data_IF_712924629488
#
_entry.id   IF_712924629488
#
_cell.length_a   1.000
_cell.length_b   1.000
_cell.length_c   1.000
_cell.angle_alpha   90.00
_cell.angle_beta   90.00
_cell.angle_gamma   90.00
#
_symmetry.space_group_name_H-M   'P 1'
#
loop_
_entity.id
_entity.type
_entity.pdbx_description
1 polymer ?
#
# COMPACT_ATOMS: atom_id res chain seq x y z
N UNK A 1 -14.23 26.72 -15.66
CA UNK A 1 -13.30 25.51 -15.47
C UNK A 1 -13.88 24.30 -16.01
N UNK A 2 -13.69 23.72 -16.67
CA UNK A 2 -14.38 22.51 -17.09
C UNK A 2 -12.92 21.53 -16.71
N UNK A 3 -13.29 19.71 -16.98
CA UNK A 3 -12.50 18.85 -17.19
C UNK A 3 -11.66 18.26 -15.30
N UNK A 4 -12.50 17.30 -15.38
CA UNK A 4 -12.51 15.85 -15.37
C UNK A 4 -13.43 14.94 -14.54
N UNK A 5 -13.91 14.30 -15.64
CA UNK A 5 -14.56 13.06 -15.02
C UNK A 5 -13.27 12.32 -14.84
N UNK A 6 -12.85 11.79 -14.44
CA UNK A 6 -11.85 10.59 -14.44
C UNK A 6 -12.62 9.42 -14.37
N UNK A 7 -13.54 8.88 -15.33
CA UNK A 7 -14.46 7.66 -15.61
C UNK A 7 -13.65 7.12 -15.80
N UNK A 8 -13.23 6.47 -14.55
CA UNK A 8 -12.50 5.01 -14.59
C UNK A 8 -13.26 4.44 -13.97
N UNK A 9 -13.76 3.48 -13.58
CA UNK A 9 -14.98 1.95 -12.88
C UNK A 9 -13.85 0.87 -12.35
N UNK A 10 -13.80 -0.06 -11.45
CA UNK A 10 -13.28 -1.03 -11.24
C UNK A 10 -14.41 -2.24 -11.18
N UNK A 11 -14.54 -3.24 -11.37
CA UNK A 11 -15.21 -4.39 -11.02
C UNK A 11 -14.76 -5.61 -11.22
N UNK A 12 -14.45 -6.13 -9.79
CA UNK A 12 -14.32 -7.46 -9.04
C UNK A 12 -15.14 -8.41 -10.00
N UNK A 13 -14.76 -9.55 -10.47
CA UNK A 13 -15.76 -10.87 -10.70
C UNK A 13 -15.10 -12.38 -10.21
N UNK A 14 -16.17 -12.96 -10.16
CA UNK A 14 -16.34 -14.56 -9.85
C UNK A 14 -15.04 -15.24 -10.71
N UNK A 15 -15.03 -14.94 -11.86
CA UNK A 15 -13.50 -15.51 -12.78
C UNK A 15 -12.46 -15.24 -11.90
N UNK A 16 -12.22 -14.39 -10.91
CA UNK A 16 -11.22 -14.45 -10.37
C UNK A 16 -10.01 -13.07 -10.97
N UNK A 17 -11.05 -12.52 -11.96
CA UNK A 17 -10.48 -10.91 -12.38
C UNK A 17 -11.04 -9.93 -11.73
N UNK A 18 -10.22 -8.41 -12.20
CA UNK A 18 -11.26 -7.32 -11.92
C UNK A 18 -10.76 -6.70 -13.39
N UNK A 19 -11.57 -5.82 -13.51
CA UNK A 19 -11.87 -5.24 -15.20
C UNK A 19 -11.43 -3.13 -14.90
N UNK A 20 -11.00 -2.96 -15.76
CA UNK A 20 -11.08 -1.42 -15.20
C UNK A 20 -11.65 -1.31 -16.88
N UNK A 21 -12.69 -0.16 -16.62
CA UNK A 21 -13.59 0.36 -17.72
C UNK A 21 -13.50 1.84 -17.75
N UNK A 22 -13.32 2.12 -19.18
CA UNK A 22 -13.87 3.99 -19.09
C UNK A 22 -15.22 3.97 -19.58
N UNK A 23 -15.83 5.15 -18.35
CA UNK A 23 -17.55 5.32 -17.94
C UNK A 23 -17.74 6.06 -18.90
N UNK A 24 -16.30 6.59 -19.76
CA UNK A 24 -17.60 8.12 -20.60
C UNK A 24 -17.36 7.14 -21.99
N UNK A 25 -16.87 5.99 -22.93
CA UNK A 25 -16.85 5.17 -23.45
C UNK A 25 -17.68 3.69 -23.70
N UNK A 26 -17.54 3.55 -22.41
CA UNK A 26 -17.87 2.09 -21.78
C UNK A 26 -17.00 1.04 -22.35
N UNK A 27 -15.87 1.29 -22.68
CA UNK A 27 -14.88 0.58 -23.35
C UNK A 27 -14.05 0.00 -22.01
N UNK A 28 -13.22 -1.19 -22.13
CA UNK A 28 -11.98 -2.34 -21.07
C UNK A 28 -11.14 -1.63 -21.66
N UNK A 29 -10.57 -0.77 -20.49
CA UNK A 29 -9.13 0.06 -20.23
C UNK A 29 -8.24 -1.74 -19.68
N UNK A 30 -8.39 -2.77 -19.17
CA UNK A 30 -7.49 -3.86 -18.87
C UNK A 30 -8.27 -4.31 -17.61
N UNK A 31 -7.62 -5.87 -17.91
CA UNK A 31 -7.81 -7.02 -16.96
C UNK A 31 -6.80 -7.23 -16.13
N UNK A 32 -6.60 -7.22 -15.00
CA UNK A 32 -5.99 -7.11 -13.91
C UNK A 32 -6.00 -8.88 -13.52
N UNK A 33 -4.87 -9.73 -13.37
CA UNK A 33 -5.34 -11.61 -13.32
C UNK A 33 -4.35 -11.75 -12.35
N UNK A 34 -4.72 -12.30 -11.24
CA UNK A 34 -3.60 -12.42 -10.37
C UNK A 34 -4.19 -13.38 -8.57
N UNK A 35 -5.46 -13.33 -8.99
CA UNK A 35 -6.31 -13.76 -7.65
C UNK A 35 -6.50 -14.95 -8.09
N UNK A 36 -6.69 -15.91 -7.09
CA UNK A 36 -7.11 -17.62 -7.10
C UNK A 36 -8.61 -18.47 -7.18
N UNK A 37 -9.27 -16.85 -6.13
CA UNK A 37 -10.36 -17.07 -5.87
C UNK A 37 -11.40 -15.72 -6.82
N UNK A 38 -12.68 -15.56 -6.74
CA UNK A 38 -13.84 -14.57 -6.91
C UNK A 38 -13.27 -13.32 -6.30
N UNK A 39 -13.39 -12.46 -6.72
CA UNK A 39 -13.02 -10.65 -6.09
C UNK A 39 -14.59 -10.37 -5.97
N UNK A 40 -14.47 -10.22 -4.55
CA UNK A 40 -15.50 -9.45 -3.72
C UNK A 40 -15.67 -8.26 -3.46
N UNK A 41 -14.74 -7.56 -3.45
CA UNK A 41 -14.84 -6.40 -3.45
C UNK A 41 -13.32 -5.31 -3.96
N UNK A 42 -13.51 -3.92 -4.48
CA UNK A 42 -12.48 -3.59 -5.02
C UNK A 42 -12.60 -1.78 -4.49
N UNK A 43 -11.53 -1.21 -4.66
CA UNK A 43 -11.90 0.15 -3.83
C UNK A 43 -10.31 0.80 -4.10
N UNK A 44 -11.11 2.08 -5.27
CA UNK A 44 -9.47 3.13 -5.27
C UNK A 44 -9.09 3.93 -3.97
N UNK A 45 -7.78 4.16 -4.23
CA UNK A 45 -6.91 4.70 -3.13
C UNK A 45 -7.51 6.16 -3.79
N UNK A 46 -7.68 7.07 -2.83
CA UNK A 46 -8.22 8.16 -2.90
C UNK A 46 -7.22 9.19 -3.84
N UNK A 47 -5.90 8.79 -4.35
CA UNK A 47 -5.21 9.25 -5.48
C UNK A 47 -5.61 8.85 -6.44
N UNK A 48 -6.45 7.61 -6.84
CA UNK A 48 -6.69 6.81 -8.04
C UNK A 48 -5.64 5.76 -8.40
N UNK A 49 -4.64 6.14 -7.76
CA UNK A 49 -3.22 5.27 -8.41
C UNK A 49 -2.93 3.91 -8.13
N UNK A 50 -3.50 3.49 -7.07
CA UNK A 50 -3.78 1.93 -6.30
C UNK A 50 -4.85 1.82 -6.27
N UNK A 51 -5.24 0.62 -6.82
CA UNK A 51 -6.45 -0.34 -6.66
C UNK A 51 -6.22 -1.30 -5.59
N UNK A 52 -7.21 -1.49 -4.82
CA UNK A 52 -7.27 -2.42 -3.44
C UNK A 52 -8.40 -3.43 -3.66
N UNK A 53 -8.00 -4.84 -3.65
CA UNK A 53 -8.49 -6.03 -3.76
C UNK A 53 -8.52 -6.99 -2.87
N UNK A 54 -10.12 -7.51 -2.53
CA UNK A 54 -10.30 -8.29 -1.44
C UNK A 54 -10.91 -9.77 -2.20
N UNK A 55 -10.43 -10.99 -1.91
CA UNK A 55 -10.88 -11.84 -2.80
C UNK A 55 -11.15 -13.45 -1.48
N UNK A 56 -11.81 -14.37 -2.25
CA UNK A 56 -12.28 -15.66 -2.05
C UNK A 56 -10.74 -16.59 -1.62
N UNK A 57 -9.88 -16.29 -2.36
CA UNK A 57 -8.45 -16.75 -1.49
C UNK A 57 -7.99 -16.34 -0.47
N UNK A 58 -8.79 -15.63 0.01
CA UNK A 58 -8.38 -14.97 1.22
C UNK A 58 -7.31 -13.99 1.61
N UNK A 59 -7.14 -13.23 0.57
CA UNK A 59 -5.79 -12.49 0.24
C UNK A 59 -6.65 -10.71 0.38
N UNK A 60 -5.20 -9.84 0.15
CA UNK A 60 -6.05 -8.59 -0.44
C UNK A 60 -4.69 -8.37 -1.54
N UNK A 61 -5.03 -7.72 -2.53
CA UNK A 61 -4.18 -7.49 -3.34
C UNK A 61 -4.26 -5.59 -3.37
N UNK A 62 -3.13 -5.16 -3.64
CA UNK A 62 -2.64 -3.83 -4.04
C UNK A 62 -2.16 -3.99 -5.89
N UNK A 63 -2.71 -3.30 -6.80
CA UNK A 63 -2.32 -2.96 -7.75
C UNK A 63 -2.17 -1.36 -8.32
N UNK A 64 -1.37 -1.04 -9.43
CA UNK A 64 -0.48 -0.12 -9.40
C UNK A 64 -2.47 0.07 -10.61
N UNK A 65 -2.47 1.06 -11.00
CA UNK A 65 -3.83 0.89 -11.82
C UNK A 65 -3.05 1.41 -13.54
N UNK A 66 -2.29 2.09 -13.55
CA UNK A 66 -1.61 2.66 -14.67
C UNK A 66 -0.69 1.18 -15.45
N UNK A 67 0.06 0.67 -14.64
CA UNK A 67 0.44 -0.59 -15.58
C UNK A 67 -0.05 -1.65 -15.46
N UNK A 68 -1.24 -1.80 -14.38
CA UNK A 68 -2.07 -3.21 -14.02
C UNK A 68 -1.36 -3.86 -13.14
N UNK A 69 0.19 -3.91 -12.92
CA UNK A 69 0.88 -4.71 -11.62
C UNK A 69 0.02 -4.94 -10.65
N UNK A 70 0.58 -6.46 -9.85
CA UNK A 70 0.20 -6.47 -8.54
C UNK A 70 1.51 -5.63 -8.13
N UNK A 71 0.98 -4.96 -6.94
CA UNK A 71 2.08 -4.27 -6.17
C UNK A 71 2.60 -5.18 -4.78
N UNK A 72 1.34 -5.75 -4.48
CA UNK A 72 1.70 -6.55 -2.74
C UNK A 72 0.09 -7.00 -2.66
N UNK A 73 0.90 -8.24 -2.20
CA UNK A 73 -0.33 -9.31 -1.38
C UNK A 73 -0.30 -9.27 0.22
N UNK A 74 -1.18 -8.78 0.94
CA UNK A 74 -1.33 -8.81 1.63
C UNK A 74 -2.15 -10.09 2.85
N UNK A 75 -1.47 -11.22 3.00
CA UNK A 75 -1.67 -11.96 4.07
C UNK A 75 -2.27 -11.92 5.21
N UNK A 76 -3.22 -12.74 5.57
CA UNK A 76 -3.69 -12.72 7.32
C UNK A 76 -4.94 -13.49 8.09
N UNK A 77 -5.81 -12.91 6.48
CA UNK A 77 -7.35 -13.39 6.73
C UNK A 77 -6.92 -15.27 6.74
N UNK A 78 -8.08 -15.59 7.62
CA UNK A 78 -7.90 -17.26 7.65
C UNK A 78 -8.85 -18.01 6.66
N UNK A 79 -10.49 -16.91 6.40
CA UNK A 79 -11.42 -16.84 5.38
C UNK A 79 -11.10 -15.82 4.08
N UNK A 80 -12.34 -16.34 3.52
CA UNK A 80 -12.36 -15.28 2.47
C UNK A 80 -12.28 -13.52 2.75
N UNK A 81 -12.25 -12.40 1.69
CA UNK A 81 -12.29 -11.23 2.30
C UNK A 81 -13.74 -10.52 1.56
N UNK A 82 -14.09 -10.11 2.54
CA UNK A 82 -15.92 -9.93 1.85
C UNK A 82 -16.30 -8.61 1.62
N UNK A 83 -14.82 -7.41 2.09
CA UNK A 83 -15.11 -5.93 2.09
C UNK A 83 -13.21 -5.43 2.23
N UNK A 84 -12.87 -4.34 1.28
CA UNK A 84 -11.95 -3.31 1.65
C UNK A 84 -12.49 -2.19 1.24
N UNK A 85 -11.46 -1.33 1.97
CA UNK A 85 -11.34 0.02 1.73
C UNK A 85 -9.91 1.02 2.33
N UNK A 86 -10.15 1.76 1.70
CA UNK A 86 -9.05 3.04 2.20
C UNK A 86 -9.46 3.87 3.13
N UNK A 87 -8.40 4.39 3.83
CA UNK A 87 -9.07 5.39 4.56
C UNK A 87 -8.94 6.92 3.75
N UNK A 88 -9.43 7.96 3.73
CA UNK A 88 -9.80 9.45 2.98
C UNK A 88 -7.86 9.68 2.82
N UNK A 89 -7.41 9.39 3.57
CA UNK A 89 -6.03 10.14 3.84
C UNK A 89 -5.15 9.06 2.59
N UNK A 90 -5.49 7.60 2.42
CA UNK A 90 -4.57 6.62 1.55
C UNK A 90 -3.53 5.94 2.66
N UNK A 91 -3.46 6.32 3.65
CA UNK A 91 -2.20 5.38 4.91
C UNK A 91 -2.97 4.46 5.31
N UNK A 92 -4.08 3.97 5.45
CA UNK A 92 -4.78 2.89 5.82
C UNK A 92 -5.58 2.42 5.19
N UNK A 93 -5.82 0.88 5.09
CA UNK A 93 -6.84 0.03 4.29
C UNK A 93 -7.24 -0.76 5.82
N UNK A 94 -8.38 -0.72 5.22
CA UNK A 94 -9.72 -1.84 6.33
C UNK A 94 -10.16 -3.09 5.46
N UNK A 95 -10.23 -4.14 6.00
CA UNK A 95 -10.58 -5.15 5.06
C UNK A 95 -11.40 -5.91 6.38
N UNK A 96 -12.39 -6.49 6.13
CA UNK A 96 -13.80 -7.00 6.36
C UNK A 96 -13.54 -8.99 6.10
N UNK A 97 -13.53 -10.16 6.70
CA UNK A 97 -12.97 -11.19 6.23
C UNK A 97 -14.69 -11.97 7.32
N UNK A 98 -14.89 -13.33 6.36
CA UNK A 98 -15.65 -14.72 7.48
C UNK A 98 -14.61 -15.09 8.23
N UNK A 99 -13.82 -14.53 8.69
CA UNK A 99 -12.68 -15.16 9.96
C UNK A 99 -13.12 -14.73 11.12
N UNK A 100 -14.58 -13.81 10.67
CA UNK A 100 -14.80 -12.73 11.70
C UNK A 100 -13.81 -11.98 12.46
N UNK A 101 -13.36 -11.83 11.52
CA UNK A 101 -11.93 -10.41 12.04
C UNK A 101 -12.08 -9.25 10.74
N UNK A 102 -12.09 -8.10 11.71
CA UNK A 102 -11.68 -6.88 10.77
C UNK A 102 -10.32 -6.47 10.71
N UNK A 103 -9.37 -5.87 9.62
CA UNK A 103 -8.18 -5.89 10.22
C UNK A 103 -7.99 -4.30 9.37
N UNK A 104 -6.84 -3.57 9.99
CA UNK A 104 -6.23 -2.68 9.50
C UNK A 104 -4.66 -2.77 9.44
N UNK A 105 -4.25 -2.09 7.84
CA UNK A 105 -3.11 -2.40 7.45
C UNK A 105 -2.67 -0.90 6.68
N UNK A 106 -1.47 -0.75 7.35
CA UNK A 106 -0.62 0.51 6.78
C UNK A 106 -0.40 0.16 5.89
N UNK A 107 -0.77 0.91 4.91
CA UNK A 107 -0.67 1.30 3.53
C UNK A 107 1.12 2.29 4.32
N UNK A 108 2.06 1.41 3.48
CA UNK A 108 3.63 2.26 3.23
C UNK A 108 3.80 3.13 2.07
N UNK A 109 3.43 4.10 1.43
CA UNK A 109 3.43 4.57 0.70
C UNK A 109 4.31 5.84 0.05
N UNK A 110 5.31 5.24 1.44
CA UNK A 110 6.53 6.42 1.60
C UNK A 110 7.55 5.29 0.87
N UNK A 111 7.53 5.85 -0.85
CA UNK A 111 8.88 5.22 -1.53
C UNK A 111 10.36 5.95 -0.68
N UNK A 112 10.39 6.24 0.36
CA UNK A 112 11.33 6.31 1.25
C UNK A 112 11.36 4.86 2.24
N UNK A 113 10.37 4.39 2.66
CA UNK A 113 10.49 3.36 3.56
C UNK A 113 10.88 1.67 2.97
N UNK A 114 11.10 1.66 1.23
CA UNK A 114 11.70 0.35 1.06
C UNK A 114 13.35 0.68 0.10
N UNK A 115 14.00 1.79 0.23
CA UNK A 115 15.35 2.26 0.27
C UNK A 115 16.14 1.48 1.75
N UNK A 116 16.89 1.00 1.62
CA UNK A 116 17.99 0.66 2.77
C UNK A 116 18.63 2.00 3.45
N UNK A 117 18.59 2.83 2.85
CA UNK A 117 19.12 4.52 3.20
C UNK A 117 17.89 4.80 3.86
N UNK A 118 16.68 4.80 3.95
CA UNK A 118 15.95 5.83 4.79
C UNK A 118 15.61 4.48 5.89
N UNK A 119 15.69 3.30 5.62
CA UNK A 119 15.52 2.50 6.99
C UNK A 119 17.02 2.98 8.22
N UNK A 120 18.13 2.69 7.51
CA UNK A 120 19.22 3.12 7.86
C UNK A 120 18.99 4.86 8.81
N UNK A 121 18.68 5.57 7.65
CA UNK A 121 17.98 6.98 8.56
C UNK A 121 17.45 6.80 9.57
N UNK A 122 16.35 6.25 9.37
CA UNK A 122 15.64 6.38 11.05
C UNK A 122 16.20 5.03 12.28
N UNK A 123 17.12 4.25 11.62
CA UNK A 123 18.03 3.21 13.16
C UNK A 123 18.95 4.84 13.14
N UNK A 124 19.63 5.64 12.58
CA UNK A 124 20.29 6.77 12.86
C UNK A 124 19.64 7.70 14.05
N UNK A 125 18.42 7.98 13.26
CA UNK A 125 17.55 9.31 14.26
C UNK A 125 18.08 8.77 16.03
N UNK A 126 17.28 7.46 16.10
CA UNK A 126 17.57 6.89 17.58
C UNK A 126 18.96 6.36 18.05
N UNK A 127 20.18 5.86 17.32
CA UNK A 127 21.40 6.33 17.47
C UNK A 127 21.86 7.64 17.86
N UNK A 128 22.01 8.64 17.10
CA UNK A 128 21.70 9.80 17.38
C UNK A 128 21.19 10.82 18.70
N UNK A 129 20.26 10.16 19.19
CA UNK A 129 19.90 10.49 20.26
C UNK A 129 20.91 10.15 21.78
N UNK A 130 21.08 9.07 21.00
CA UNK A 130 22.58 8.03 22.35
C UNK A 130 24.13 8.57 22.25
N UNK A 131 23.96 8.73 20.92
CA UNK A 131 25.80 9.64 20.99
C UNK A 131 25.65 10.54 21.44
N UNK A 132 24.71 11.44 21.06
CA UNK A 132 24.53 12.73 22.02
C UNK A 132 24.40 13.11 22.96
N UNK A 133 24.01 12.24 23.95
CA UNK A 133 23.89 12.14 25.55
C UNK A 133 25.24 12.36 26.14
N UNK A 134 24.92 13.48 26.64
CA UNK A 134 25.76 14.04 27.51
C UNK A 134 26.21 13.27 28.58
N UNK A 135 25.73 11.80 29.01
CA UNK A 135 25.85 10.50 29.91
C UNK A 135 26.21 9.54 29.33
N UNK A 136 26.15 9.19 27.95
CA UNK A 136 26.50 7.87 27.43
C UNK A 136 27.97 7.57 27.66
N UNK A 137 28.78 8.50 27.83
CA UNK A 137 30.01 8.10 27.49
C UNK A 137 31.02 7.74 26.43
N UNK A 138 30.38 7.98 25.70
CA UNK A 138 30.89 8.37 23.96
C UNK A 138 31.89 8.69 23.78
N UNK A 139 32.88 8.61 22.80
CA UNK A 139 34.26 9.04 22.36
C UNK A 139 33.21 10.12 21.09
N UNK A 140 33.92 11.57 21.43
CA UNK A 140 33.72 12.50 20.46
C UNK A 140 33.97 12.44 18.96
N UNK A 141 34.63 10.97 18.71
CA UNK A 141 34.67 10.73 17.32
C UNK A 141 33.60 9.81 16.90
N UNK A 142 33.33 9.52 17.52
CA UNK A 142 31.64 8.30 17.46
C UNK A 142 30.84 8.66 17.38
N UNK A 143 30.89 10.29 17.86
CA UNK A 143 29.68 10.23 17.75
C UNK A 143 28.99 11.35 16.12
N UNK A 144 29.52 10.98 15.18
CA UNK A 144 29.20 11.29 13.74
C UNK A 144 29.29 10.47 13.14
N UNK A 145 28.72 9.08 13.41
CA UNK A 145 28.78 7.72 13.34
C UNK A 145 27.52 7.57 12.69
N UNK A 146 26.17 8.61 12.43
CA UNK A 146 25.25 8.63 11.85
C UNK A 146 25.20 9.66 10.74
N UNK A 147 26.53 10.50 10.58
CA UNK A 147 26.75 11.73 9.58
C UNK A 147 26.83 11.18 8.31
N UNK A 148 25.34 12.03 6.77
CA UNK A 148 25.29 11.22 5.61
C UNK A 148 24.41 10.25 5.97
N UNK A 149 23.80 9.49 6.55
CA UNK A 149 22.78 8.90 6.67
C UNK A 149 21.46 9.38 6.53
N UNK A 150 20.65 8.47 5.55
CA UNK A 150 19.03 9.25 5.58
C UNK A 150 19.13 10.94 5.23
N UNK A 151 20.06 11.73 5.02
CA UNK A 151 20.09 12.58 4.62
C UNK A 151 19.90 12.86 3.03
N UNK A 152 19.11 13.23 2.00
CA UNK A 152 19.00 13.11 0.91
C UNK A 152 19.67 15.12 0.83
N UNK A 153 20.64 15.09 -0.16
CA UNK A 153 21.49 16.43 -0.90
C UNK A 153 19.75 17.15 -1.47
#
# INVERSE_FOLDING_TARGET
>A
MSEKAIGTCAIGSDDKTIKLWDVETGQEIRTLKGHDGPVRSVNFSPDGKTLVSGSDDKTIKLWDVETGQEIHTLYGHNSLVRSVNFSPDGKTLVSGSWDNTIKLWKVETDSNLLNLDALMGRSCDWVRVYLHNPNSGVREEDRHLCDGIGTKN
#
